data_IF_793699255888
#
_entry.id   IF_793699255888
#
_cell.length_a   1.000
_cell.length_b   1.000
_cell.length_c   1.000
_cell.angle_alpha   90.00
_cell.angle_beta   90.00
_cell.angle_gamma   90.00
#
_symmetry.space_group_name_H-M   'P 1'
#
loop_
_entity.id
_entity.type
_entity.pdbx_description
1 polymer ?
#
# COMPACT_ATOMS: atom_id res chain seq x y z
N UNK A 1 -12.98 10.72 34.39
CA UNK A 1 -13.28 10.62 33.32
C UNK A 1 -13.36 11.09 31.96
N UNK A 2 -12.63 11.14 30.99
CA UNK A 2 -13.07 12.55 29.47
C UNK A 2 -14.04 11.83 28.26
N UNK A 3 -14.89 12.04 27.55
CA UNK A 3 -14.52 12.04 26.13
C UNK A 3 -13.41 11.60 25.81
N UNK A 4 -13.40 10.49 24.72
CA UNK A 4 -12.02 10.08 24.21
C UNK A 4 -12.00 11.56 22.79
N UNK A 5 -10.48 11.58 22.90
CA UNK A 5 -10.28 13.16 21.83
C UNK A 5 -11.15 12.79 20.15
N UNK A 6 -10.90 10.73 19.74
CA UNK A 6 -10.91 10.82 18.51
C UNK A 6 -12.05 10.28 18.44
N UNK A 7 -13.30 10.41 19.72
CA UNK A 7 -14.96 10.61 19.40
C UNK A 7 -15.56 11.28 18.68
N UNK A 8 -16.54 10.65 17.23
CA UNK A 8 -16.70 11.46 16.41
C UNK A 8 -18.48 10.72 16.63
N UNK A 9 -19.53 12.29 16.36
CA UNK A 9 -20.84 12.09 16.70
C UNK A 9 -21.08 12.05 14.94
N UNK A 10 -21.88 11.37 14.15
CA UNK A 10 -22.49 11.34 12.73
C UNK A 10 -23.96 11.42 13.14
N UNK A 11 -24.80 12.07 12.33
CA UNK A 11 -25.76 12.15 12.40
C UNK A 11 -26.59 11.70 11.04
N UNK A 12 -27.14 10.54 11.37
CA UNK A 12 -28.04 9.92 10.05
C UNK A 12 -29.85 9.47 10.52
N UNK A 13 -30.37 11.19 10.47
CA UNK A 13 -31.43 11.04 10.70
C UNK A 13 -32.38 10.61 11.66
N UNK A 14 -33.25 9.34 12.13
CA UNK A 14 -33.65 8.81 12.84
C UNK A 14 -32.55 8.32 14.33
N UNK A 15 -31.29 8.03 13.96
CA UNK A 15 -30.91 7.65 14.89
C UNK A 15 -29.29 8.88 14.46
N UNK A 16 -27.77 8.30 15.91
CA UNK A 16 -26.69 8.89 15.15
C UNK A 16 -26.15 7.41 15.41
N UNK A 17 -24.65 7.96 15.10
CA UNK A 17 -23.76 6.75 14.82
C UNK A 17 -22.90 7.71 15.75
N UNK A 18 -22.12 6.97 16.91
CA UNK A 18 -20.66 7.42 17.43
C UNK A 18 -19.68 6.91 17.16
N UNK A 19 -18.62 7.03 16.79
CA UNK A 19 -17.63 6.65 16.46
C UNK A 19 -16.01 6.91 17.11
N UNK A 20 -15.37 6.05 17.28
CA UNK A 20 -14.21 6.71 17.72
C UNK A 20 -13.40 5.98 16.77
N UNK A 21 -12.05 7.00 16.18
CA UNK A 21 -11.79 6.20 15.22
C UNK A 21 -9.96 6.14 15.48
N UNK A 22 -9.87 5.75 17.47
CA UNK A 22 -9.10 5.35 17.57
C UNK A 22 -8.62 3.52 17.55
N UNK A 23 -10.03 3.26 18.43
CA UNK A 23 -10.93 2.11 18.39
C UNK A 23 -11.24 1.22 16.95
N UNK A 24 -10.91 2.17 16.56
CA UNK A 24 -12.24 1.79 15.18
C UNK A 24 -13.59 1.10 15.32
N UNK A 25 -14.23 1.83 15.90
CA UNK A 25 -15.79 0.97 17.21
C UNK A 25 -16.52 2.41 16.45
N UNK A 26 -17.92 1.37 15.82
CA UNK A 26 -18.97 2.57 15.28
C UNK A 26 -19.72 1.43 15.87
N UNK A 27 -21.02 2.56 16.99
CA UNK A 27 -22.17 1.64 17.78
C UNK A 27 -23.29 3.05 17.24
N UNK A 28 -24.65 2.50 17.25
CA UNK A 28 -25.64 3.10 16.74
C UNK A 28 -25.71 3.94 18.31
N UNK A 29 -26.52 4.90 18.16
CA UNK A 29 -27.36 5.87 19.28
C UNK A 29 -28.34 6.74 19.06
N UNK A 30 -29.33 6.55 20.22
CA UNK A 30 -30.64 7.73 19.80
C UNK A 30 -29.86 8.87 19.87
N UNK A 31 -30.48 10.07 19.48
CA UNK A 31 -30.45 11.08 19.05
C UNK A 31 -30.74 12.38 20.61
N UNK A 32 -30.73 11.57 21.49
CA UNK A 32 -30.64 12.21 22.54
C UNK A 32 -29.72 12.00 23.23
N UNK A 33 -28.93 10.63 23.38
CA UNK A 33 -28.03 9.91 24.02
C UNK A 33 -26.56 10.68 22.84
N UNK A 34 -26.82 11.17 21.95
CA UNK A 34 -25.73 11.79 21.12
C UNK A 34 -25.67 13.31 21.13
N UNK A 35 -27.20 13.68 21.55
CA UNK A 35 -26.84 15.29 22.12
C UNK A 35 -26.05 15.53 23.38
N UNK A 36 -26.12 14.43 24.64
CA UNK A 36 -25.08 14.88 25.83
C UNK A 36 -23.94 14.67 25.59
N UNK A 37 -23.56 13.70 24.51
CA UNK A 37 -21.77 13.43 24.50
C UNK A 37 -21.35 14.39 23.57
N UNK A 38 -22.30 15.20 22.73
CA UNK A 38 -21.92 16.78 21.76
C UNK A 38 -21.90 17.72 22.92
N UNK A 39 -22.90 18.04 23.70
CA UNK A 39 -23.11 18.67 25.01
C UNK A 39 -21.95 18.49 26.22
N UNK A 40 -21.13 17.56 25.88
CA UNK A 40 -19.82 16.84 27.19
C UNK A 40 -20.76 16.72 27.73
N UNK A 41 -21.60 16.28 28.29
CA UNK A 41 -22.60 16.06 29.43
C UNK A 41 -22.13 14.76 30.29
N UNK A 42 -21.03 14.45 30.51
CA UNK A 42 -20.73 12.66 31.14
C UNK A 42 -21.30 12.61 32.34
N UNK A 43 -20.71 13.98 33.04
CA UNK A 43 -21.48 13.27 34.49
C UNK A 43 -22.94 13.24 34.33
N UNK A 44 -23.85 13.54 33.89
CA UNK A 44 -24.89 13.48 33.37
C UNK A 44 -25.35 12.05 33.31
N UNK A 45 -24.41 11.23 32.33
CA UNK A 45 -24.61 10.26 31.77
C UNK A 45 -24.37 9.11 32.85
N UNK A 46 -23.55 9.27 33.54
CA UNK A 46 -22.47 8.78 34.27
C UNK A 46 -24.09 8.43 35.38
N UNK A 47 -24.88 9.82 36.07
CA UNK A 47 -25.73 9.16 37.05
C UNK A 47 -26.94 9.30 36.20
N UNK A 48 -27.63 9.45 35.29
CA UNK A 48 -28.82 8.68 34.24
C UNK A 48 -29.04 7.99 33.57
N UNK A 49 -27.98 7.77 33.06
CA UNK A 49 -27.68 6.36 32.33
C UNK A 49 -26.53 5.69 32.55
N UNK A 50 -26.46 5.16 33.26
CA UNK A 50 -25.47 3.93 34.32
C UNK A 50 -24.79 3.03 32.81
N UNK A 51 -26.11 2.05 32.03
CA UNK A 51 -25.68 1.12 31.38
C UNK A 51 -25.03 2.06 29.72
N UNK A 52 -25.23 3.03 29.50
CA UNK A 52 -24.59 3.87 28.68
C UNK A 52 -23.30 4.37 28.90
N UNK A 53 -23.23 4.48 30.20
CA UNK A 53 -21.96 4.95 30.52
C UNK A 53 -20.54 3.74 30.90
N UNK A 54 -21.49 2.58 31.18
CA UNK A 54 -20.59 1.41 31.11
C UNK A 54 -19.98 1.50 29.73
N UNK A 55 -20.84 1.04 28.95
CA UNK A 55 -20.70 0.94 27.32
C UNK A 55 -19.40 1.79 26.82
N UNK A 56 -19.94 3.17 27.16
CA UNK A 56 -19.08 4.10 26.63
C UNK A 56 -17.34 3.69 26.93
N UNK A 57 -17.26 3.29 28.30
CA UNK A 57 -15.73 2.88 28.99
C UNK A 57 -15.63 2.20 28.43
N UNK A 58 -16.57 0.90 28.50
CA UNK A 58 -15.95 -0.36 27.39
C UNK A 58 -15.65 -0.28 25.99
N UNK A 59 -16.16 0.30 25.35
CA UNK A 59 -16.09 0.42 23.61
C UNK A 59 -14.94 1.67 23.66
N UNK A 60 -14.05 2.39 24.53
CA UNK A 60 -13.01 3.40 24.32
C UNK A 60 -13.77 4.51 24.44
N UNK A 61 -14.48 4.64 23.79
CA UNK A 61 -15.15 5.98 24.02
C UNK A 61 -15.16 7.44 25.05
N UNK A 62 -14.72 6.82 26.37
CA UNK A 62 -14.31 7.73 27.50
C UNK A 62 -13.40 6.96 27.66
N UNK A 63 -12.19 7.59 28.68
CA UNK A 63 -10.91 7.03 28.96
C UNK A 63 -10.62 7.91 30.09
N UNK A 64 -9.85 7.78 30.85
CA UNK A 64 -9.38 8.71 32.14
C UNK A 64 -8.64 9.85 32.02
N UNK A 65 -8.88 10.42 33.11
CA UNK A 65 -8.58 11.57 32.90
C UNK A 65 -7.04 12.34 32.44
N UNK A 66 -6.03 11.08 33.28
CA UNK A 66 -4.68 11.24 32.57
C UNK A 66 -3.90 10.99 31.60
N UNK A 67 -5.01 10.39 30.60
CA UNK A 67 -4.25 9.11 29.90
C UNK A 67 -4.56 10.45 28.61
N UNK A 68 -3.17 10.61 28.09
CA UNK A 68 -2.68 10.76 26.90
C UNK A 68 -2.41 9.73 25.53
N UNK A 69 -3.68 9.90 24.94
CA UNK A 69 -4.41 9.09 24.11
C UNK A 69 -3.52 8.72 22.79
N UNK A 70 -2.68 10.72 22.47
CA UNK A 70 -1.92 10.37 21.36
C UNK A 70 -0.06 9.66 21.63
N UNK A 71 -0.23 9.83 22.73
CA UNK A 71 1.24 9.08 23.00
C UNK A 71 1.13 7.17 23.15
N UNK A 72 -0.56 7.29 23.77
CA UNK A 72 -0.57 5.29 23.45
C UNK A 72 -0.46 5.12 21.72
N UNK A 73 -1.44 5.74 21.25
CA UNK A 73 -1.36 5.27 19.23
C UNK A 73 0.37 5.69 19.11
N UNK A 74 1.26 5.91 19.33
CA UNK A 74 2.31 6.27 19.15
C UNK A 74 3.10 4.37 19.73
N UNK A 75 2.89 4.52 20.79
CA UNK A 75 3.42 3.41 21.56
C UNK A 75 2.89 2.15 21.01
N UNK A 76 1.69 2.04 20.91
CA UNK A 76 1.33 0.89 20.03
C UNK A 76 1.95 0.86 18.89
N UNK A 77 1.79 2.10 18.14
CA UNK A 77 2.63 1.98 16.64
C UNK A 77 4.02 1.29 16.57
N UNK A 78 4.64 1.94 18.07
CA UNK A 78 6.11 1.50 18.12
C UNK A 78 6.46 0.07 18.29
N UNK A 79 5.18 -0.41 19.09
CA UNK A 79 5.17 -2.10 19.27
C UNK A 79 4.76 -2.45 17.92
N UNK A 80 4.45 -2.27 16.95
CA UNK A 80 3.89 -2.72 15.38
C UNK A 80 5.29 -2.62 14.41
N UNK A 81 6.08 -2.08 14.76
CA UNK A 81 7.63 -2.08 14.03
C UNK A 81 8.25 -3.06 14.14
N UNK A 82 7.80 -3.75 15.56
CA UNK A 82 8.50 -5.01 15.24
C UNK A 82 7.61 -6.64 14.95
N UNK A 83 6.82 -6.08 13.75
CA UNK A 83 6.04 -6.98 13.45
C UNK A 83 6.65 -8.12 12.68
N UNK A 84 5.97 -9.65 13.11
CA UNK A 84 7.24 -10.79 12.36
C UNK A 84 7.13 -10.83 11.07
N UNK A 85 7.03 -9.91 10.60
CA UNK A 85 7.15 -9.39 9.18
C UNK A 85 8.67 -8.86 8.42
N UNK A 86 9.86 -9.59 7.96
CA UNK A 86 10.58 -8.34 7.11
C UNK A 86 10.35 -8.55 5.39
N UNK A 87 10.07 -7.28 5.49
CA UNK A 87 9.69 -6.75 3.61
C UNK A 87 11.14 -6.29 3.14
N UNK A 88 11.22 -7.03 2.01
CA UNK A 88 12.86 -6.41 1.40
C UNK A 88 12.05 -6.71 0.07
N UNK A 89 12.14 -4.52 -0.34
CA UNK A 89 11.67 -4.49 -1.93
C UNK A 89 13.23 -4.32 -2.45
N UNK A 90 13.82 -5.49 -3.75
CA UNK A 90 14.55 -5.93 -4.73
C UNK A 90 14.50 -5.34 -5.84
N UNK A 91 15.37 -4.19 -6.33
CA UNK A 91 15.70 -3.67 -7.84
C UNK A 91 17.00 -4.52 -8.14
N UNK A 92 16.57 -5.44 -8.59
CA UNK A 92 17.83 -6.46 -9.85
C UNK A 92 18.30 -5.53 -10.27
N UNK A 93 17.09 -4.61 -11.24
CA UNK A 93 18.24 -3.64 -12.22
C UNK A 93 17.26 -2.39 -12.31
N UNK A 94 17.79 -1.35 -12.93
CA UNK A 94 17.41 0.14 -13.19
C UNK A 94 16.91 0.18 -14.83
N UNK A 95 17.47 -1.05 -15.51
CA UNK A 95 16.97 -1.40 -16.68
C UNK A 95 15.98 -1.33 -17.07
N UNK A 96 15.54 -0.94 -18.18
CA UNK A 96 14.16 -1.28 -18.65
C UNK A 96 13.87 -1.96 -20.10
N UNK A 97 13.04 -2.50 -20.27
CA UNK A 97 12.75 -2.65 -21.77
C UNK A 97 11.35 -1.54 -22.58
N UNK A 98 10.88 -1.02 -21.96
CA UNK A 98 10.15 0.00 -22.42
C UNK A 98 10.75 1.42 -21.61
N UNK A 99 9.93 2.45 -22.09
CA UNK A 99 9.93 3.88 -21.98
C UNK A 99 8.77 4.69 -21.70
N UNK A 100 7.68 4.53 -20.79
CA UNK A 100 6.97 5.00 -20.52
C UNK A 100 7.11 6.52 -20.43
N UNK A 101 6.17 7.58 -20.83
CA UNK A 101 6.22 8.78 -20.48
C UNK A 101 6.15 9.40 -19.37
N UNK A 102 5.30 8.61 -18.12
CA UNK A 102 5.33 8.60 -16.49
C UNK A 102 6.21 8.26 -15.71
N UNK A 103 7.08 7.78 -16.52
CA UNK A 103 8.42 6.79 -15.18
C UNK A 103 8.89 7.59 -14.69
N UNK A 104 8.52 7.48 -13.32
CA UNK A 104 9.42 8.32 -11.79
C UNK A 104 11.11 7.72 -12.01
N UNK A 105 11.12 6.55 -12.46
CA UNK A 105 12.60 5.93 -12.29
C UNK A 105 13.08 6.54 -13.27
N UNK A 106 14.74 6.59 -13.03
CA UNK A 106 15.56 6.91 -13.89
C UNK A 106 16.02 5.97 -14.15
N UNK A 107 15.96 5.43 -15.64
CA UNK A 107 16.58 3.76 -15.96
C UNK A 107 17.94 3.92 -16.10
N UNK A 108 18.88 2.87 -15.60
CA UNK A 108 20.26 3.00 -16.05
C UNK A 108 20.79 1.85 -16.67
N UNK A 109 20.67 1.79 -18.00
CA UNK A 109 20.97 0.69 -18.99
C UNK A 109 22.34 -0.60 -18.23
N UNK A 110 21.87 -1.42 -18.74
CA UNK A 110 22.91 -2.37 -18.55
C UNK A 110 23.26 -2.53 -16.79
N UNK A 111 22.14 -1.67 -16.04
CA UNK A 111 22.31 -2.17 -14.58
C UNK A 111 22.23 -3.37 -14.26
N UNK A 112 22.84 -3.89 -12.97
CA UNK A 112 22.57 -5.73 -13.02
C UNK A 112 22.75 -5.67 -11.45
N UNK A 113 22.61 -6.08 -10.93
CA UNK A 113 22.53 -6.13 -9.37
C UNK A 113 23.63 -7.83 -9.51
N UNK A 114 25.08 -7.17 -8.83
CA UNK A 114 26.11 -8.06 -8.48
C UNK A 114 25.69 -9.21 -7.29
N UNK A 115 26.68 -10.33 -7.91
CA UNK A 115 26.23 -11.67 -6.93
C UNK A 115 26.88 -11.01 -5.41
N UNK A 116 27.63 -9.62 -4.98
CA UNK A 116 28.33 -9.93 -3.68
C UNK A 116 27.01 -9.02 -2.83
N UNK A 117 26.24 -8.27 -3.98
CA UNK A 117 24.86 -7.56 -3.31
C UNK A 117 23.97 -8.57 -2.88
N UNK A 118 23.38 -9.64 -3.80
CA UNK A 118 22.48 -10.94 -3.67
C UNK A 118 23.01 -11.33 -2.55
N UNK A 119 24.30 -11.95 -2.21
CA UNK A 119 24.71 -12.51 -0.93
C UNK A 119 24.54 -11.38 0.41
N UNK A 120 24.74 -10.13 0.20
CA UNK A 120 24.32 -9.08 1.42
C UNK A 120 22.96 -9.33 1.73
N UNK A 121 22.14 -9.42 0.77
CA UNK A 121 20.76 -9.70 1.06
C UNK A 121 20.56 -11.13 1.93
N UNK A 122 21.22 -11.99 1.61
CA UNK A 122 21.02 -12.79 2.17
C UNK A 122 21.21 -13.02 3.96
N UNK A 123 22.57 -12.38 3.95
CA UNK A 123 23.26 -12.43 5.06
C UNK A 123 22.29 -11.24 6.10
N UNK A 124 21.67 -10.11 6.01
CA UNK A 124 20.52 -9.14 6.11
C UNK A 124 19.51 -10.47 6.49
N UNK A 125 18.64 -10.66 5.75
CA UNK A 125 17.78 -11.93 6.08
C UNK A 125 17.82 -13.15 6.87
N UNK A 126 19.15 -13.37 7.00
CA UNK A 126 19.33 -14.29 7.77
C UNK A 126 19.67 -13.73 9.21
N UNK A 127 20.57 -12.50 9.43
CA UNK A 127 20.75 -11.94 10.85
C UNK A 127 19.09 -11.13 10.90
N UNK A 128 18.42 -10.40 10.33
CA UNK A 128 16.83 -10.03 10.84
C UNK A 128 16.41 -11.60 11.28
N UNK A 129 16.44 -12.42 10.50
CA UNK A 129 15.85 -13.77 10.60
C UNK A 129 15.72 -14.40 12.52
N UNK A 130 16.98 -14.28 12.65
CA UNK A 130 17.61 -14.94 13.34
C UNK A 130 17.70 -14.04 15.26
N UNK A 131 17.75 -12.86 14.89
CA UNK A 131 17.54 -11.66 15.77
C UNK A 131 16.31 -11.15 16.62
N UNK A 132 15.32 -10.92 15.38
CA UNK A 132 13.87 -10.48 16.01
C UNK A 132 12.81 -11.15 15.37
N UNK A 133 12.73 -12.73 15.75
CA UNK A 133 11.70 -13.75 15.69
C UNK A 133 10.91 -13.26 14.23
N UNK A 134 11.17 -13.29 13.23
CA UNK A 134 10.70 -13.18 11.73
C UNK A 134 9.79 -14.59 11.49
N UNK A 135 8.59 -14.37 10.99
CA UNK A 135 8.04 -15.64 10.59
C UNK A 135 7.68 -15.65 9.42
N UNK A 136 7.76 -15.17 8.54
CA UNK A 136 7.59 -14.34 7.18
C UNK A 136 8.36 -13.10 6.84
N UNK A 137 9.15 -13.83 5.58
CA UNK A 137 9.68 -12.66 4.99
C UNK A 137 9.32 -12.37 3.26
N UNK A 138 8.90 -11.17 3.74
CA UNK A 138 7.79 -10.86 1.90
C UNK A 138 8.89 -10.23 0.92
N UNK A 139 9.46 -10.89 0.07
CA UNK A 139 10.25 -10.31 -1.38
C UNK A 139 9.43 -9.65 -2.69
N UNK A 140 9.74 -8.39 -2.33
CA UNK A 140 8.97 -7.65 -3.93
C UNK A 140 10.23 -7.62 -4.84
N UNK A 141 10.24 -7.81 -6.02
CA UNK A 141 10.92 -7.19 -6.62
C UNK A 141 10.09 -6.31 -7.78
N UNK A 142 11.39 -4.66 -7.84
CA UNK A 142 10.60 -3.49 -8.50
C UNK A 142 12.20 -3.37 -9.96
N UNK A 143 12.20 -2.19 -9.86
CA UNK A 143 13.11 -1.52 -10.21
C UNK A 143 12.56 -1.15 -11.91
N UNK A 144 13.29 -0.98 -12.55
CA UNK A 144 13.09 -0.89 -14.22
C UNK A 144 11.83 -1.91 -14.72
N UNK A 145 13.04 -2.75 -15.03
CA UNK A 145 11.42 -3.98 -15.51
C UNK A 145 12.98 -5.55 -14.68
N UNK A 146 12.04 -5.90 -13.58
CA UNK A 146 12.53 -6.98 -13.17
C UNK A 146 13.22 -8.21 -13.09
N UNK A 147 12.02 -8.28 -14.31
CA UNK A 147 12.45 -10.00 -14.88
C UNK A 147 13.39 -9.80 -16.39
N UNK A 148 14.19 -8.59 -16.46
CA UNK A 148 15.49 -8.51 -17.00
C UNK A 148 16.34 -9.11 -16.26
N UNK A 149 16.11 -9.20 -14.79
CA UNK A 149 17.51 -9.68 -14.22
C UNK A 149 16.62 -11.24 -13.33
N UNK A 150 15.80 -11.85 -14.00
CA UNK A 150 15.45 -13.07 -13.61
C UNK A 150 16.35 -14.11 -13.32
N UNK A 151 17.26 -14.53 -14.48
CA UNK A 151 18.20 -15.66 -14.50
C UNK A 151 19.12 -14.92 -13.40
N UNK A 152 19.94 -13.76 -13.17
CA UNK A 152 21.35 -13.68 -12.61
C UNK A 152 21.09 -13.50 -11.09
N UNK A 153 19.65 -12.89 -11.04
CA UNK A 153 19.50 -12.19 -9.57
C UNK A 153 18.13 -13.17 -9.20
N UNK A 154 16.58 -12.81 -9.51
CA UNK A 154 15.90 -13.43 -8.85
C UNK A 154 15.35 -15.02 -8.79
N UNK A 155 16.14 -16.12 -9.50
CA UNK A 155 16.23 -17.41 -9.29
C UNK A 155 17.01 -18.02 -8.71
N UNK A 156 18.65 -17.10 -8.75
CA UNK A 156 19.69 -17.30 -7.48
C UNK A 156 19.05 -17.30 -5.84
N UNK A 157 18.51 -16.11 -5.65
CA UNK A 157 18.21 -15.31 -4.98
C UNK A 157 17.29 -16.39 -3.64
N UNK A 158 15.75 -16.62 -4.71
CA UNK A 158 15.01 -17.19 -4.24
C UNK A 158 15.29 -18.94 -3.56
N UNK A 159 16.15 -19.09 -4.53
CA UNK A 159 16.79 -20.74 -4.55
C UNK A 159 17.49 -20.38 -3.10
N UNK A 160 18.45 -19.57 -2.62
CA UNK A 160 19.16 -19.46 -1.55
C UNK A 160 18.30 -19.05 -0.41
N UNK A 161 16.81 -18.41 -0.62
CA UNK A 161 16.14 -17.64 0.28
C UNK A 161 15.32 -19.04 0.28
N UNK A 162 14.82 -20.13 -0.52
CA UNK A 162 13.86 -21.64 -0.05
C UNK A 162 14.51 -22.04 1.00
N UNK A 163 16.21 -22.59 1.04
CA UNK A 163 17.09 -23.01 2.22
C UNK A 163 16.71 -22.35 3.43
N UNK A 164 16.94 -21.02 3.11
CA UNK A 164 17.09 -20.49 4.22
C UNK A 164 16.02 -20.38 5.34
N UNK A 165 14.41 -20.19 4.11
CA UNK A 165 13.34 -20.17 5.13
C UNK A 165 13.32 -21.49 5.60
N UNK A 166 13.46 -22.92 4.59
CA UNK A 166 13.00 -24.09 5.27
C UNK A 166 13.93 -24.44 6.46
N UNK A 167 14.83 -24.10 6.70
CA UNK A 167 15.81 -24.11 7.95
C UNK A 167 15.72 -23.31 9.11
N UNK A 168 14.68 -22.42 8.97
CA UNK A 168 14.55 -21.31 10.19
C UNK A 168 13.07 -21.42 10.69
N UNK A 169 12.00 -22.19 9.66
CA UNK A 169 10.46 -22.48 9.89
C UNK A 169 10.14 -21.42 9.69
N UNK A 170 10.29 -20.43 8.47
CA UNK A 170 9.70 -18.87 8.06
C UNK A 170 8.74 -19.43 7.12
N UNK A 171 7.94 -18.64 6.59
CA UNK A 171 6.91 -18.63 5.52
C UNK A 171 7.93 -17.31 4.65
N UNK A 172 8.02 -17.60 3.12
CA UNK A 172 7.85 -17.05 2.38
C UNK A 172 6.75 -16.25 1.36
N UNK A 173 6.82 -15.09 1.07
CA UNK A 173 5.85 -14.40 0.06
C UNK A 173 6.63 -13.91 -0.84
N UNK A 174 6.65 -14.28 -2.38
CA UNK A 174 7.02 -13.37 -3.49
C UNK A 174 5.90 -12.95 -3.93
N UNK A 175 6.51 -11.14 -4.46
CA UNK A 175 5.82 -10.65 -5.65
C UNK A 175 6.82 -9.89 -6.45
N UNK A 176 6.48 -9.42 -7.45
CA UNK A 176 6.78 -8.97 -8.44
C UNK A 176 5.66 -8.16 -9.19
N UNK A 177 6.69 -6.68 -9.01
CA UNK A 177 5.81 -5.54 -10.06
C UNK A 177 6.28 -5.41 -11.32
N UNK A 178 6.15 -5.43 -12.05
CA UNK A 178 6.57 -5.63 -13.80
C UNK A 178 5.64 -5.02 -14.71
N UNK A 179 5.88 -4.72 -15.85
CA UNK A 179 5.48 -4.26 -17.27
C UNK A 179 4.78 -5.80 -18.11
N UNK A 180 4.93 -7.02 -17.45
CA UNK A 180 4.47 -7.94 -18.27
C UNK A 180 4.89 -8.25 -19.32
N UNK A 181 5.87 -7.57 -19.75
CA UNK A 181 5.95 -8.34 -21.48
C UNK A 181 6.57 -9.47 -21.45
N UNK A 182 8.24 -9.80 -20.21
CA UNK A 182 8.44 -10.80 -20.07
C UNK A 182 7.97 -12.01 -18.94
N UNK A 183 6.45 -11.87 -18.83
CA UNK A 183 5.74 -12.11 -17.61
C UNK A 183 5.36 -13.65 -18.60
N UNK A 184 6.08 -14.11 -19.09
CA UNK A 184 5.33 -15.53 -20.20
C UNK A 184 5.27 -16.77 -19.26
N UNK A 185 5.16 -17.75 -19.59
CA UNK A 185 4.52 -18.87 -19.15
C UNK A 185 5.80 -19.74 -19.16
N UNK A 186 6.80 -19.51 -19.84
CA UNK A 186 7.79 -20.48 -19.24
C UNK A 186 8.70 -19.49 -17.69
N UNK A 187 8.55 -18.20 -18.03
CA UNK A 187 9.32 -17.62 -17.00
C UNK A 187 8.69 -17.73 -15.57
N UNK A 188 7.48 -17.38 -16.21
CA UNK A 188 6.38 -17.64 -14.72
C UNK A 188 6.23 -19.69 -14.27
N UNK A 189 6.19 -20.34 -15.15
CA UNK A 189 6.49 -21.90 -14.84
C UNK A 189 7.93 -22.36 -14.06
N UNK A 190 8.92 -21.31 -14.52
CA UNK A 190 10.41 -21.16 -13.51
C UNK A 190 10.36 -20.65 -12.22
N UNK A 191 9.70 -19.57 -12.26
CA UNK A 191 9.14 -19.24 -10.65
C UNK A 191 8.51 -20.40 -9.76
N UNK A 192 7.78 -20.75 -10.46
CA UNK A 192 6.45 -21.80 -9.69
C UNK A 192 7.04 -22.51 -9.38
N UNK A 193 8.34 -23.75 -9.86
CA UNK A 193 8.84 -24.71 -9.70
C UNK A 193 9.82 -24.76 -8.39
N UNK A 194 9.83 -23.43 -7.53
CA UNK A 194 10.72 -22.75 -6.32
C UNK A 194 9.24 -22.54 -5.55
N UNK A 195 9.75 -23.61 -4.44
CA UNK A 195 9.22 -23.83 -3.22
C UNK A 195 8.38 -22.63 -2.73
N UNK A 196 9.24 -21.34 -2.79
CA UNK A 196 8.81 -20.01 -2.46
C UNK A 196 7.73 -19.30 -3.23
N UNK A 197 7.66 -19.67 -4.47
CA UNK A 197 6.97 -19.16 -5.44
C UNK A 197 5.72 -19.94 -5.39
N UNK A 198 5.34 -20.45 -4.81
CA UNK A 198 4.15 -21.53 -4.93
C UNK A 198 2.22 -20.62 -5.15
N UNK A 199 2.81 -19.26 -4.23
CA UNK A 199 1.58 -18.07 -3.92
C UNK A 199 2.46 -16.80 -4.85
N UNK A 200 2.74 -16.81 -6.09
CA UNK A 200 3.43 -15.69 -6.41
C UNK A 200 2.13 -14.49 -7.12
N UNK A 201 2.53 -13.76 -6.64
CA UNK A 201 1.22 -12.43 -6.91
C UNK A 201 2.23 -11.81 -7.53
N UNK A 202 1.70 -10.92 -8.83
CA UNK A 202 2.01 -9.93 -9.73
C UNK A 202 1.46 -8.56 -9.90
N UNK A 203 1.97 -7.89 -9.79
CA UNK A 203 1.52 -6.00 -10.07
C UNK A 203 2.15 -5.74 -11.90
N UNK A 204 0.41 -6.16 -12.57
CA UNK A 204 0.97 -5.55 -14.32
C UNK A 204 0.42 -4.47 -14.39
N UNK A 205 1.03 -3.46 -15.29
CA UNK A 205 0.18 -2.13 -15.64
C UNK A 205 -0.30 -2.44 -16.88
N UNK A 206 -1.46 -1.79 -16.98
CA UNK A 206 -2.28 -1.47 -18.70
C UNK A 206 -2.42 -0.17 -18.41
N UNK A 207 -2.08 0.92 -19.60
CA UNK A 207 -2.66 2.14 -19.97
C UNK A 207 -3.38 2.18 -20.70
N UNK A 208 -4.67 2.18 -20.60
CA UNK A 208 -5.75 2.12 -21.86
C UNK A 208 -6.25 0.78 -22.25
N UNK A 209 -6.84 1.09 -23.35
CA UNK A 209 -6.86 -0.22 -24.87
C UNK A 209 -5.75 -0.23 -25.42
N UNK A 210 -5.50 -0.97 -26.21
CA UNK A 210 -4.58 -0.82 -27.36
C UNK A 210 -3.86 0.17 -27.68
N UNK A 211 -4.44 1.08 -28.37
CA UNK A 211 -4.70 2.11 -28.81
C UNK A 211 -3.60 2.84 -27.93
N UNK A 212 -4.19 3.54 -26.80
CA UNK A 212 -3.06 4.21 -25.43
C UNK A 212 -2.10 3.38 -24.76
N UNK A 213 -2.25 2.08 -24.69
CA UNK A 213 -1.35 1.21 -24.26
C UNK A 213 0.20 1.26 -24.95
N UNK A 214 -0.16 1.51 -26.29
CA UNK A 214 0.84 0.90 -27.36
C UNK A 214 1.25 2.80 -27.74
N UNK A 215 0.64 3.67 -27.41
CA UNK A 215 1.34 4.79 -27.20
C UNK A 215 2.17 5.32 -26.26
N UNK A 216 1.67 4.59 -25.02
CA UNK A 216 2.69 4.88 -23.93
C UNK A 216 3.86 3.54 -23.77
N UNK A 217 3.61 2.39 -23.86
CA UNK A 217 4.00 1.42 -23.88
C UNK A 217 4.52 0.10 -25.07
N UNK A 218 5.33 1.08 -25.76
CA UNK A 218 5.80 0.10 -26.93
C UNK A 218 7.61 0.00 -26.65
N UNK A 219 8.36 -1.32 -27.57
CA UNK A 219 9.18 -1.56 -28.11
C UNK A 219 10.20 -0.15 -28.64
N UNK A 220 11.12 0.04 -28.24
CA UNK A 220 11.73 0.80 -28.76
C UNK A 220 12.27 1.09 -30.60
N UNK A 221 11.62 -0.26 -31.09
CA UNK A 221 11.51 -0.76 -32.80
C UNK A 221 9.95 0.41 -33.12
N UNK A 222 8.91 0.96 -32.17
CA UNK A 222 7.90 1.06 -32.16
C UNK A 222 6.40 -0.62 -32.18
N UNK A 223 7.25 -1.34 -31.83
CA UNK A 223 5.83 -2.39 -31.86
C UNK A 223 5.32 -2.32 -30.29
N UNK A 224 4.24 -2.41 -30.72
CA UNK A 224 3.17 -2.35 -29.40
C UNK A 224 3.40 -3.46 -28.30
N UNK A 225 2.90 -2.96 -27.09
CA UNK A 225 3.33 -4.55 -26.27
C UNK A 225 1.80 -4.85 -25.74
N UNK A 226 0.74 -3.91 -26.01
CA UNK A 226 -0.74 -4.70 -25.14
C UNK A 226 -1.31 -6.16 -25.49
N UNK A 227 -1.14 -6.48 -26.71
CA UNK A 227 -1.83 -7.91 -26.86
C UNK A 227 -1.00 -8.93 -26.39
N UNK A 228 0.39 -8.64 -26.14
CA UNK A 228 1.42 -9.13 -25.99
C UNK A 228 1.14 -9.55 -24.14
N UNK A 229 1.56 -8.12 -23.52
CA UNK A 229 0.94 -8.46 -21.94
C UNK A 229 0.05 -8.95 -21.20
N UNK A 230 -1.65 -8.75 -22.02
CA UNK A 230 -2.63 -9.08 -22.26
C UNK A 230 -2.64 -10.86 -22.27
N UNK A 231 -2.20 -11.37 -23.01
CA UNK A 231 -2.28 -12.70 -23.02
C UNK A 231 -1.20 -13.11 -21.72
N UNK A 232 0.05 -13.04 -21.67
CA UNK A 232 1.18 -13.10 -20.81
C UNK A 232 0.13 -13.23 -19.40
N UNK A 233 -0.83 -12.10 -19.01
CA UNK A 233 -1.70 -11.38 -18.05
C UNK A 233 -2.47 -13.36 -17.93
N UNK A 234 -3.27 -13.52 -18.93
CA UNK A 234 -3.99 -14.52 -19.35
C UNK A 234 -3.47 -15.90 -19.04
N UNK A 235 -2.49 -16.54 -19.75
CA UNK A 235 -1.33 -17.26 -19.43
C UNK A 235 -0.90 -17.51 -17.86
N UNK A 236 -0.39 -16.32 -16.87
CA UNK A 236 -0.29 -16.45 -15.83
C UNK A 236 -1.67 -16.65 -14.80
N UNK A 237 -2.83 -16.09 -15.09
CA UNK A 237 -3.80 -16.46 -14.36
C UNK A 237 -4.25 -17.79 -14.80
N UNK A 238 -4.21 -18.68 -15.71
CA UNK A 238 -4.11 -20.00 -15.97
C UNK A 238 -3.49 -20.86 -15.23
N UNK A 239 -1.96 -20.38 -14.57
CA UNK A 239 -1.55 -21.06 -13.46
C UNK A 239 -1.19 -20.81 -12.11
N UNK A 240 -2.77 -20.20 -11.35
CA UNK A 240 -2.86 -19.71 -10.47
C UNK A 240 -1.87 -18.80 -9.39
N UNK A 241 -1.52 -18.17 -10.69
CA UNK A 241 -0.88 -16.78 -10.16
C UNK A 241 -1.91 -15.89 -9.69
N UNK A 242 -1.61 -14.97 -8.99
CA UNK A 242 -2.67 -13.96 -7.97
C UNK A 242 -1.58 -12.43 -8.87
N UNK A 243 -2.91 -11.41 -9.63
CA UNK A 243 -2.03 -10.73 -10.49
C UNK A 243 -3.36 -8.91 -9.93
N UNK A 244 -2.13 -8.65 -9.58
CA UNK A 244 -3.00 -6.92 -9.52
C UNK A 244 -3.19 -6.24 -10.86
N UNK A 245 -3.72 -6.37 -12.14
CA UNK A 245 -3.96 -4.95 -12.64
C UNK A 245 -4.37 -3.94 -12.57
N UNK A 246 -3.01 -3.33 -12.72
CA UNK A 246 -2.95 -1.68 -12.71
C UNK A 246 -3.45 -0.99 -13.55
N UNK A 247 -4.50 -0.37 -13.89
CA UNK A 247 -4.75 0.69 -14.60
C UNK A 247 -4.13 2.17 -13.94
N UNK A 248 -3.02 2.63 -14.99
CA UNK A 248 -2.37 4.23 -15.24
C UNK A 248 -3.67 4.77 -16.01
N UNK A 249 -4.58 5.37 -15.04
CA UNK A 249 -5.44 6.23 -15.81
C UNK A 249 -4.88 7.77 -15.47
N UNK A 250 -5.48 8.27 -16.88
CA UNK A 250 -5.30 9.45 -17.51
C UNK A 250 -6.35 10.35 -17.80
N UNK A 251 -7.31 11.50 -17.58
CA UNK A 251 -8.26 11.99 -18.41
C UNK A 251 -8.27 11.90 -19.46
N UNK A 252 -7.24 11.18 -20.63
CA UNK A 252 -7.50 11.27 -21.86
C UNK A 252 -7.89 9.74 -22.52
N UNK A 253 -7.29 8.42 -21.75
CA UNK A 253 -7.38 7.33 -21.75
C UNK A 253 -8.48 6.32 -20.67
N UNK A 254 -8.59 7.14 -19.73
CA UNK A 254 -9.92 6.62 -18.51
C UNK A 254 -10.95 5.95 -19.23
N UNK A 255 -12.04 6.56 -20.38
CA UNK A 255 -12.99 6.10 -20.78
C UNK A 255 -12.68 4.47 -22.22
N UNK A 256 -11.05 4.56 -21.91
CA UNK A 256 -10.80 3.39 -23.06
C UNK A 256 -10.45 1.84 -21.92
N UNK A 257 -10.60 1.89 -20.77
CA UNK A 257 -10.66 0.75 -20.68
C UNK A 257 -12.54 0.14 -20.56
N UNK A 258 -12.99 0.88 -21.28
CA UNK A 258 -14.12 -0.01 -21.50
C UNK A 258 -13.76 -1.40 -22.45
N UNK A 259 -12.89 -1.06 -23.38
CA UNK A 259 -12.56 -2.01 -24.01
C UNK A 259 -11.57 -2.50 -23.57
N UNK A 260 -10.80 -2.47 -22.34
CA UNK A 260 -9.87 -3.23 -21.49
C UNK A 260 -11.04 -4.64 -21.17
N UNK A 261 -12.45 -4.11 -20.26
CA UNK A 261 -13.15 -4.59 -19.81
C UNK A 261 -13.52 -5.90 -20.88
N UNK A 262 -14.08 -5.83 -22.18
CA UNK A 262 -14.26 -6.36 -22.97
C UNK A 262 -13.11 -7.12 -23.53
N UNK A 263 -12.02 -6.96 -23.18
CA UNK A 263 -10.93 -7.79 -23.52
C UNK A 263 -10.62 -8.78 -22.36
N UNK A 264 -11.26 -8.80 -21.38
CA UNK A 264 -11.11 -9.45 -19.91
C UNK A 264 -12.31 -10.37 -19.59
N UNK A 265 -13.28 -10.12 -20.41
CA UNK A 265 -14.54 -10.77 -20.43
C UNK A 265 -14.20 -12.52 -20.93
N UNK A 266 -13.30 -13.32 -21.55
CA UNK A 266 -13.16 -14.14 -21.73
C UNK A 266 -12.23 -15.13 -20.80
N UNK A 267 -11.83 -14.73 -19.40
CA UNK A 267 -11.39 -14.93 -18.66
C UNK A 267 -12.74 -15.75 -17.42
N UNK A 268 -12.13 -17.25 -17.38
CA UNK A 268 -12.91 -17.67 -16.74
C UNK A 268 -13.47 -17.24 -15.11
N UNK A 269 -14.74 -17.67 -14.91
CA UNK A 269 -14.86 -16.94 -12.94
C UNK A 269 -14.23 -17.40 -12.00
N UNK A 270 -13.49 -18.98 -12.42
CA UNK A 270 -12.37 -19.43 -11.48
C UNK A 270 -11.21 -18.26 -10.86
N UNK A 271 -10.94 -17.92 -12.20
CA UNK A 271 -9.42 -17.24 -12.35
C UNK A 271 -9.52 -15.72 -12.49
N UNK A 272 -10.89 -15.05 -12.62
CA UNK A 272 -11.69 -13.72 -12.05
C UNK A 272 -10.93 -13.50 -10.35
N UNK A 273 -11.41 -14.34 -9.91
CA UNK A 273 -11.23 -14.40 -8.23
C UNK A 273 -9.32 -14.41 -8.14
N UNK A 274 -8.95 -14.86 -8.63
CA UNK A 274 -7.21 -14.15 -8.74
C UNK A 274 -6.65 -13.02 -9.38
N UNK A 275 -7.74 -12.12 -9.96
CA UNK A 275 -7.43 -11.06 -10.88
C UNK A 275 -8.22 -9.74 -9.74
N UNK A 276 -7.06 -8.85 -9.51
CA UNK A 276 -7.48 -7.82 -8.82
C UNK A 276 -7.16 -6.68 -9.98
N UNK A 277 -8.43 -5.74 -9.65
CA UNK A 277 -8.02 -4.07 -10.49
C UNK A 277 -7.97 -3.45 -9.79
N UNK A 278 -7.03 -2.34 -10.08
CA UNK A 278 -6.49 -1.57 -9.62
C UNK A 278 -6.18 -0.47 -10.58
N UNK A 279 -7.48 0.80 -10.30
CA UNK A 279 -7.56 2.33 -10.91
C UNK A 279 -6.28 3.22 -9.85
N UNK A 280 -5.40 3.57 -10.89
CA UNK A 280 -4.39 4.64 -10.78
C UNK A 280 -4.04 5.47 -11.63
N UNK A 281 -4.58 7.09 -11.37
CA UNK A 281 -4.40 8.11 -11.60
C UNK A 281 -2.89 8.90 -11.93
N UNK A 282 -2.45 8.87 -13.22
CA UNK A 282 -1.06 9.46 -13.20
C UNK A 282 -0.22 10.88 -12.38
N UNK A 283 0.24 10.73 -12.04
CA UNK A 283 0.55 12.19 -11.34
C UNK A 283 1.50 13.04 -11.78
N UNK A 284 1.63 13.02 -13.33
CA UNK A 284 1.87 13.63 -14.51
C UNK A 284 0.62 14.00 -15.23
N UNK A 285 -0.43 13.69 -14.67
CA UNK A 285 -1.59 14.17 -15.60
C UNK A 285 -2.68 15.39 -14.51
N UNK A 286 -2.13 15.99 -15.07
CA UNK A 286 -2.61 17.66 -14.58
C UNK A 286 -3.87 18.02 -15.63
N UNK A 287 -4.83 17.13 -15.48
CA UNK A 287 -6.33 17.10 -16.02
C UNK A 287 -6.96 18.29 -15.00
N UNK A 288 -7.74 19.38 -15.23
CA UNK A 288 -8.44 20.76 -14.66
C UNK A 288 -9.60 20.09 -14.44
N UNK A 289 -10.76 18.91 -14.56
CA UNK A 289 -11.75 19.01 -14.09
C UNK A 289 -11.88 17.47 -13.19
N UNK A 290 -10.87 17.22 -11.67
CA UNK A 290 -11.19 16.32 -10.82
C UNK A 290 -12.17 15.66 -10.73
N UNK A 291 -13.19 16.34 -10.43
CA UNK A 291 -14.50 15.53 -10.01
C UNK A 291 -15.65 15.13 -10.87
N UNK A 292 -15.17 15.47 -12.55
CA UNK A 292 -15.88 14.44 -13.98
C UNK A 292 -14.94 13.75 -13.79
N UNK A 293 -13.55 13.25 -13.52
CA UNK A 293 -12.62 12.57 -13.82
C UNK A 293 -13.01 11.30 -12.97
N UNK A 294 -13.10 11.79 -11.34
CA UNK A 294 -13.64 10.72 -10.10
C UNK A 294 -14.97 9.58 -10.96
N UNK A 295 -16.32 10.81 -11.20
CA UNK A 295 -17.53 10.35 -11.35
C UNK A 295 -17.49 9.29 -12.97
N UNK A 296 -16.39 9.26 -13.48
CA UNK A 296 -16.09 8.40 -14.72
C UNK A 296 -15.61 7.46 -14.08
N UNK A 297 -14.53 7.15 -13.54
CA UNK A 297 -13.45 6.34 -12.82
C UNK A 297 -14.94 5.23 -11.94
N UNK A 298 -15.78 6.19 -11.51
CA UNK A 298 -16.31 5.33 -10.32
C UNK A 298 -17.41 4.45 -11.24
N UNK A 299 -18.07 4.87 -12.24
CA UNK A 299 -19.08 3.88 -13.48
C UNK A 299 -18.65 3.24 -13.74
N UNK A 300 -17.09 3.50 -14.19
CA UNK A 300 -16.03 2.00 -14.48
C UNK A 300 -16.08 1.10 -13.96
N UNK A 301 -15.69 1.84 -12.31
CA UNK A 301 -15.11 0.63 -11.56
C UNK A 301 -16.28 -0.14 -11.10
N UNK A 302 -17.66 0.42 -11.36
CA UNK A 302 -19.33 -0.41 -11.41
C UNK A 302 -19.12 -1.17 -12.64
N UNK A 303 -18.90 -0.92 -13.69
CA UNK A 303 -19.10 -2.49 -14.54
C UNK A 303 -18.07 -3.40 -14.19
N UNK A 304 -16.74 -3.04 -14.09
CA UNK A 304 -15.92 -4.22 -13.92
C UNK A 304 -16.57 -5.09 -12.53
N UNK A 305 -17.19 -4.64 -11.63
CA UNK A 305 -17.72 -5.31 -10.44
C UNK A 305 -18.78 -5.74 -10.93
N UNK A 306 -19.95 -5.10 -11.43
CA UNK A 306 -21.24 -5.87 -12.34
C UNK A 306 -21.04 -7.16 -13.10
N UNK A 307 -19.56 -7.28 -14.03
CA UNK A 307 -18.83 -7.90 -14.72
C UNK A 307 -18.18 -9.16 -13.96
N UNK A 308 -17.71 -9.30 -12.60
CA UNK A 308 -17.59 -9.98 -11.34
C UNK A 308 -16.20 -10.10 -11.32
N UNK A 309 -15.51 -8.75 -11.58
CA UNK A 309 -14.24 -8.67 -11.42
C UNK A 309 -14.38 -7.99 -9.44
N UNK A 310 -13.14 -8.48 -9.34
CA UNK A 310 -13.00 -7.79 -7.95
C UNK A 310 -11.96 -6.26 -8.41
N UNK A 311 -12.72 -5.27 -7.31
CA UNK A 311 -11.58 -4.08 -7.83
C UNK A 311 -11.25 -3.44 -6.68
N UNK A 312 -10.25 -2.87 -6.32
CA UNK A 312 -9.37 -2.01 -5.03
C UNK A 312 -10.70 -0.98 -5.28
N UNK A 313 -10.48 -1.19 -3.42
CA UNK A 313 -11.31 -0.07 -2.96
C UNK A 313 -10.42 1.25 -2.97
N UNK A 314 -10.97 2.52 -2.62
CA UNK A 314 -10.24 3.63 -2.84
C UNK A 314 -9.60 3.13 -1.39
N UNK A 315 -7.71 3.90 -1.46
CA UNK A 315 -6.47 3.61 -0.36
C UNK A 315 -7.04 4.32 0.99
N UNK A 316 -8.63 5.56 1.17
CA UNK A 316 -8.23 6.17 2.20
C UNK A 316 -9.05 5.91 2.92
N UNK A 317 -9.48 4.48 3.03
CA UNK A 317 -10.40 3.23 3.66
C UNK A 317 -9.46 2.34 4.66
N UNK A 318 -8.23 1.95 4.01
CA UNK A 318 -7.38 1.60 4.53
C UNK A 318 -6.50 1.51 5.93
N UNK A 319 -6.66 1.11 7.24
CA UNK A 319 -5.95 1.89 8.24
C UNK A 319 -4.31 1.22 8.33
N UNK A 320 -3.68 0.95 7.20
CA UNK A 320 -2.63 0.13 7.66
C UNK A 320 -1.34 1.46 7.67
N UNK A 321 -0.25 1.75 8.66
CA UNK A 321 0.50 2.61 8.41
C UNK A 321 2.13 1.93 7.26
N UNK A 322 2.17 2.94 6.10
CA UNK A 322 2.98 3.24 5.32
C UNK A 322 4.27 1.98 5.78
N UNK A 323 4.39 0.75 4.69
CA UNK A 323 5.94 0.28 4.52
C UNK A 323 6.84 0.67 4.73
N UNK A 324 7.04 2.17 4.40
CA UNK A 324 8.19 2.83 4.13
C UNK A 324 8.79 3.35 5.48
N UNK A 325 7.27 3.58 6.85
CA UNK A 325 7.85 3.98 8.01
C UNK A 325 8.19 2.92 9.06
N UNK A 326 7.75 1.42 8.28
CA UNK A 326 8.36 0.61 9.41
C UNK A 326 9.43 -0.30 9.50
N UNK A 327 10.14 -0.24 10.57
CA UNK A 327 11.76 -1.01 10.86
C UNK A 327 12.34 -2.01 10.26
N UNK A 328 11.70 -2.94 9.42
CA UNK A 328 11.80 -3.69 9.57
C UNK A 328 11.36 -4.18 7.88
N UNK A 329 11.53 -2.67 7.03
CA UNK A 329 11.31 -2.61 5.91
C UNK A 329 12.78 -2.35 4.99
N UNK A 330 12.96 -2.66 3.68
CA UNK A 330 14.35 -2.15 3.40
C UNK A 330 13.82 -2.03 1.72
N UNK A 331 14.12 -0.81 1.23
CA UNK A 331 14.09 -1.66 -0.52
C UNK A 331 15.64 -1.62 -0.97
N UNK A 332 16.22 -2.38 -1.51
CA UNK A 332 17.94 -2.63 -1.87
C UNK A 332 17.34 -2.43 -3.56
N UNK A 333 18.73 -1.33 -3.75
CA UNK A 333 19.10 -1.44 -5.44
C UNK A 333 19.73 -1.92 -5.71
N UNK A 334 19.87 -2.34 -7.16
CA UNK A 334 21.44 -3.13 -7.51
C UNK A 334 22.70 -2.56 -7.17
N UNK A 335 22.87 -1.92 -7.07
CA UNK A 335 24.22 -1.61 -6.40
C UNK A 335 24.24 -1.41 -5.25
N UNK A 336 23.20 -2.08 -4.29
CA UNK A 336 23.23 -2.13 -2.46
C UNK A 336 23.19 -0.90 -1.96
N UNK A 337 22.78 0.31 -2.84
CA UNK A 337 22.22 1.69 -1.80
C UNK A 337 20.53 1.10 -1.45
N UNK A 338 20.24 1.80 -0.14
CA UNK A 338 18.71 1.18 0.54
C UNK A 338 18.30 2.29 0.68
N UNK A 339 16.53 2.28 0.30
CA UNK A 339 15.54 2.99 0.33
C UNK A 339 14.68 2.84 1.10
N UNK A 340 13.41 3.55 1.17
CA UNK A 340 12.67 3.26 2.29
C UNK A 340 11.35 3.79 1.77
N UNK A 341 10.84 4.26 0.65
CA UNK A 341 10.16 4.78 -0.27
C UNK A 341 10.00 4.34 -1.74
N UNK A 342 9.23 3.59 -2.18
CA UNK A 342 9.33 3.08 -3.69
C UNK A 342 8.85 4.17 -4.61
N UNK A 343 8.20 5.12 -4.12
CA UNK A 343 7.55 6.26 -5.14
C UNK A 343 8.04 7.21 -5.02
N UNK A 344 9.92 7.20 -5.20
CA UNK A 344 10.57 8.22 -5.70
C UNK A 344 11.87 7.45 -6.19
N UNK A 345 12.42 8.28 -7.49
CA UNK A 345 13.36 7.95 -7.87
C UNK A 345 14.65 7.36 -7.05
N UNK A 346 15.20 6.08 -7.37
CA UNK A 346 16.31 5.47 -7.11
C UNK A 346 17.48 5.61 -7.02
N UNK A 347 17.60 7.19 -6.74
CA UNK A 347 19.24 8.15 -6.71
C UNK A 347 19.23 8.35 -5.74
N UNK A 348 20.69 8.76 -5.45
CA UNK A 348 21.69 9.02 -4.62
C UNK A 348 20.90 10.27 -3.35
N UNK A 349 20.43 11.42 -4.11
CA UNK A 349 19.60 12.03 -3.50
C UNK A 349 18.57 11.56 -2.49
N UNK A 350 17.87 10.45 -3.24
CA UNK A 350 16.61 9.80 -2.19
C UNK A 350 17.31 8.72 -1.10
N UNK A 351 18.33 8.18 -1.10
CA UNK A 351 19.32 7.19 -0.60
C UNK A 351 19.26 7.50 0.80
N UNK A 352 18.42 6.71 1.66
CA UNK A 352 18.69 6.88 2.91
C UNK A 352 19.65 5.44 3.35
N UNK A 353 20.14 4.77 3.15
CA UNK A 353 21.38 3.84 3.98
C UNK A 353 22.30 2.99 2.78
N UNK A 354 23.46 2.28 3.25
CA UNK A 354 24.01 1.74 2.08
C UNK A 354 23.70 -0.10 2.92
N UNK A 355 24.14 -0.83 2.08
CA UNK A 355 23.77 -2.09 2.32
C UNK A 355 25.34 -3.06 2.55
N UNK A 356 25.97 -3.44 3.51
CA UNK A 356 27.19 -4.12 3.68
C UNK A 356 27.45 -5.00 3.48
N UNK A 357 28.78 -5.65 3.23
CA UNK A 357 28.87 -6.62 2.42
C UNK A 357 28.35 -7.56 3.78
N UNK A 358 28.61 -7.51 4.95
CA UNK A 358 28.56 -8.03 6.20
C UNK A 358 26.87 -8.25 6.23
N UNK A 359 25.89 -7.62 5.52
CA UNK A 359 24.63 -7.56 5.38
C UNK A 359 23.84 -6.82 5.92
N UNK A 360 25.05 -5.69 6.81
CA UNK A 360 24.36 -4.62 7.99
C UNK A 360 23.40 -3.29 6.88
N UNK A 361 23.00 -2.67 7.57
CA UNK A 361 22.43 -1.63 6.78
C UNK A 361 23.31 -0.72 7.60
N UNK A 362 23.74 0.92 7.01
CA UNK A 362 24.36 1.91 7.26
C UNK A 362 23.68 3.24 7.08
N UNK A 363 22.74 3.23 8.39
CA UNK A 363 21.78 4.10 7.89
C UNK A 363 22.30 5.72 7.67
N UNK A 364 21.84 6.69 6.76
CA UNK A 364 22.46 8.57 7.08
C UNK A 364 21.17 9.25 7.35
N UNK A 365 21.17 10.32 7.95
CA UNK A 365 20.93 10.90 8.02
C UNK A 365 19.37 11.48 7.55
N UNK A 366 19.27 11.20 6.01
CA UNK A 366 18.04 11.03 5.91
C UNK A 366 16.87 10.18 6.45
N UNK A 367 17.44 9.10 6.85
CA UNK A 367 16.94 8.14 6.94
C UNK A 367 16.14 8.74 8.69
N UNK A 368 17.29 8.83 9.44
CA UNK A 368 17.35 9.68 10.81
C UNK A 368 15.98 10.84 10.70
N UNK A 369 15.94 11.46 9.42
CA UNK A 369 14.83 12.44 9.21
C UNK A 369 13.40 12.20 9.40
N UNK A 370 13.14 10.82 8.42
CA UNK A 370 12.40 9.76 8.26
C UNK A 370 11.51 9.40 9.75
N UNK A 371 12.77 8.41 10.58
CA UNK A 371 12.28 8.37 11.93
C UNK A 371 12.03 9.14 12.54
N UNK A 372 11.96 10.58 12.84
CA UNK A 372 11.98 12.02 13.55
C UNK A 372 10.70 12.14 13.17
N UNK A 373 9.97 11.93 11.78
CA UNK A 373 8.63 12.67 11.05
C UNK A 373 7.91 11.32 11.22
N UNK A 374 7.80 10.43 10.94
CA UNK A 374 6.90 8.90 10.54
C UNK A 374 5.79 9.27 11.89
N UNK A 375 5.83 9.29 12.87
CA UNK A 375 4.96 9.79 13.78
C UNK A 375 4.01 11.51 14.16
N UNK A 376 3.95 11.75 12.87
CA UNK A 376 3.69 12.90 12.41
C UNK A 376 4.09 14.29 13.18
N UNK A 377 3.45 15.40 13.45
CA UNK A 377 3.82 16.51 13.82
C UNK A 377 3.44 17.19 14.81
N UNK A 378 2.99 18.45 15.36
CA UNK A 378 2.38 18.77 16.67
C UNK A 378 0.73 18.97 16.24
N UNK A 379 0.54 19.48 15.10
CA UNK A 379 -0.42 19.54 14.49
C UNK A 379 -1.04 18.26 13.84
N UNK A 380 -0.32 16.96 13.88
CA UNK A 380 -0.72 15.93 14.16
C UNK A 380 -1.37 15.36 15.22
N UNK A 381 -0.56 15.40 16.10
CA UNK A 381 -0.89 15.13 17.44
C UNK A 381 -2.03 16.24 18.15
N UNK A 382 -2.55 17.24 17.53
CA UNK A 382 -3.93 17.72 18.09
C UNK A 382 -4.98 17.43 17.66
N UNK A 383 -4.90 16.31 16.45
CA UNK A 383 -5.45 16.10 15.07
C UNK A 383 -6.86 14.88 15.56
N UNK A 384 -7.97 15.11 15.60
CA UNK A 384 -8.85 13.95 15.88
C UNK A 384 -8.79 12.77 15.25
N UNK A 385 -8.30 12.94 13.77
CA UNK A 385 -8.26 11.41 12.97
C UNK A 385 -6.81 11.09 12.39
N UNK A 386 -5.88 12.02 13.72
CA UNK A 386 -4.82 10.88 13.48
C UNK A 386 -4.68 9.95 13.60
N UNK A 387 -5.55 8.79 14.51
CA UNK A 387 -5.09 7.08 14.24
C UNK A 387 -5.87 6.80 12.71
N UNK A 388 -6.07 7.08 11.90
CA UNK A 388 -6.83 6.84 10.88
C UNK A 388 -5.87 7.76 9.85
N UNK A 389 -5.45 8.63 9.75
CA UNK A 389 -4.69 9.33 8.72
C UNK A 389 -2.92 9.44 9.33
N UNK A 390 -2.34 8.37 10.41
CA UNK A 390 -1.35 7.87 10.53
C UNK A 390 0.00 9.12 10.38
N UNK A 391 -0.71 10.77 10.66
CA UNK A 391 0.31 12.10 10.21
C UNK A 391 0.61 12.26 9.26
N UNK A 392 -0.19 11.34 8.04
CA UNK A 392 0.35 11.30 6.45
C UNK A 392 1.45 10.76 5.65
N UNK A 393 1.71 11.09 4.84
CA UNK A 393 3.15 10.65 4.61
C UNK A 393 4.12 10.88 4.81
N UNK A 394 5.03 10.40 5.36
CA UNK A 394 6.55 10.88 5.90
C UNK A 394 7.95 11.09 5.04
N UNK A 395 7.44 10.85 3.47
CA UNK A 395 8.17 11.11 2.55
C UNK A 395 8.42 12.40 2.26
N UNK A 396 6.90 12.95 2.04
CA UNK A 396 6.17 13.98 1.58
C UNK A 396 6.80 15.16 2.48
N UNK A 397 6.76 14.78 3.92
CA UNK A 397 6.75 15.63 5.25
C UNK A 397 8.68 15.54 4.90
N UNK A 398 9.51 14.84 4.63
CA UNK A 398 10.97 15.49 4.40
C UNK A 398 11.18 15.95 3.46
N UNK A 399 10.61 16.26 2.13
CA UNK A 399 10.61 17.17 1.22
C UNK A 399 9.85 18.52 1.29
N UNK A 400 9.16 18.75 2.55
CA UNK A 400 8.16 20.13 2.78
C UNK A 400 9.02 20.63 3.38
N UNK A 401 8.63 22.09 3.25
CA UNK A 401 9.38 23.48 3.86
C UNK A 401 8.36 23.71 5.38
N UNK A 402 7.53 23.37 5.41
CA UNK A 402 6.25 23.86 6.17
C UNK A 402 6.20 22.12 7.16
N UNK A 403 7.30 21.85 7.63
CA UNK A 403 6.93 20.71 9.02
C UNK A 403 5.91 20.75 10.28
N UNK A 404 5.68 21.92 10.02
CA UNK A 404 4.49 22.32 11.42
C UNK A 404 3.10 22.22 11.05
N UNK A 405 2.59 22.49 9.95
CA UNK A 405 1.25 22.12 9.58
C UNK A 405 0.94 20.88 8.91
N UNK A 406 -0.55 20.48 8.44
CA UNK A 406 -1.28 19.49 8.11
C UNK A 406 -0.49 19.12 6.66
N UNK A 407 0.06 18.02 6.56
CA UNK A 407 0.66 17.91 5.07
C UNK A 407 -0.07 17.46 4.14
N UNK A 408 -1.24 16.98 4.75
CA UNK A 408 -1.96 16.82 3.56
C UNK A 408 -3.27 17.77 3.51
N UNK A 409 -2.74 19.37 4.12
CA UNK A 409 -3.96 20.35 3.64
C UNK A 409 -5.05 19.89 4.22
N UNK A 410 -5.51 19.11 4.91
CA UNK A 410 -7.04 18.82 5.20
C UNK A 410 -7.88 19.83 5.92
N UNK A 411 -9.48 20.61 5.44
CA UNK A 411 -10.25 21.39 6.13
C UNK A 411 -10.70 20.40 7.41
N UNK A 412 -11.57 21.01 8.09
CA UNK A 412 -12.63 20.13 8.87
C UNK A 412 -13.72 19.63 7.97
N UNK A 413 -13.68 20.07 6.72
CA UNK A 413 -15.00 19.31 6.00
C UNK A 413 -14.06 17.55 5.34
N UNK A 414 -13.05 17.89 4.95
CA UNK A 414 -12.45 16.53 4.15
C UNK A 414 -11.89 15.93 5.63
N UNK A 415 -11.81 16.05 6.91
CA UNK A 415 -11.98 14.88 7.77
C UNK A 415 -12.66 14.85 8.05
N UNK A 416 -14.05 15.17 8.17
CA UNK A 416 -15.23 14.51 8.61
C UNK A 416 -15.74 14.18 7.24
N UNK A 417 -15.50 14.09 5.73
CA UNK A 417 -15.86 13.31 5.15
C UNK A 417 -15.05 11.65 5.11
N UNK A 418 -13.55 11.95 5.51
CA UNK A 418 -12.57 10.94 5.93
C UNK A 418 -13.93 10.06 6.97
N UNK A 419 -14.33 10.33 7.96
CA UNK A 419 -14.65 9.67 9.03
C UNK A 419 -15.79 9.09 8.27
N UNK A 420 -17.14 9.64 7.46
CA UNK A 420 -17.82 9.41 7.11
C UNK A 420 -17.74 8.20 6.11
N UNK A 421 -16.83 8.17 5.19
CA UNK A 421 -16.46 7.36 4.28
C UNK A 421 -15.56 5.84 4.89
N UNK A 422 -14.77 6.27 5.99
CA UNK A 422 -14.58 5.20 7.40
C UNK A 422 -15.57 4.32 7.71
N UNK A 423 -16.30 5.05 8.42
CA UNK A 423 -17.84 4.59 9.15
C UNK A 423 -18.46 3.53 8.00
N UNK A 424 -18.86 4.15 7.02
CA UNK A 424 -20.05 3.35 6.14
C UNK A 424 -19.13 1.94 5.67
N UNK A 425 -17.69 1.86 5.16
CA UNK A 425 -17.29 1.18 4.69
C UNK A 425 -16.99 -0.02 6.06
N UNK A 426 -16.70 0.30 7.60
CA UNK A 426 -16.88 -0.58 8.42
C UNK A 426 -18.35 -1.06 8.52
N UNK A 427 -19.54 -0.22 8.23
CA UNK A 427 -20.87 -0.91 8.45
C UNK A 427 -21.24 -1.86 6.78
N UNK A 428 -20.66 -1.92 5.87
CA UNK A 428 -20.73 -2.47 4.56
C UNK A 428 -20.16 -3.78 5.14
N UNK A 429 -18.34 -3.68 5.60
CA UNK A 429 -18.11 -4.65 5.75
C UNK A 429 -19.10 -6.03 6.72
N UNK A 430 -19.21 -5.31 7.99
CA UNK A 430 -20.77 -5.86 9.13
C UNK A 430 -21.54 -6.59 8.13
N UNK A 431 -22.03 -6.26 7.30
CA UNK A 431 -23.41 -6.50 6.83
C UNK A 431 -23.03 -7.83 5.69
N UNK A 432 -22.02 -7.56 4.95
CA UNK A 432 -21.66 -8.69 4.37
C UNK A 432 -21.23 -10.49 4.97
N UNK A 433 -20.51 -10.50 6.55
CA UNK A 433 -20.27 -11.05 7.00
C UNK A 433 -21.47 -11.37 8.40
#
# INVERSE_FOLDING_TARGET
>A
MKFSKYLFVLRKGFCSLIYNCKTDTVSAVDNQLADLIEGHQLDYIEQKHQDFYVFLKREGFIVEDDVDECVDIIETWKKEEHSPTLSIFINPTMDCNLKCWYCYEKHVPKSMMQQGVVDSILKLATHEIATRNIRMLSLSFFGGEPLLGLDNVIIPLLEAVSDLAQKNGVVVQVSLVTNGVLLTKKNVARLQSLPTCKQLTCQVTLDGNEFFHNKTKCFSNGVGTYSKILKNVKDALNTGVHITLRFNTTMDNLLSYADVLEDLEDIASGERELLNIDFQHVWQDNGEDTMKYLDRQEKLRERFVEKGFTVNELKHIDNSRCYADRKNHYTINYNGDVFKCTAREFSSNNREGVLTTEGEVIWNAKNEKREKLKYGNDSCHQCNIFPICHGGCSQFKMESMAISDCIRGYSQKDKEKIVNDRVDYIISNKIKN
#
